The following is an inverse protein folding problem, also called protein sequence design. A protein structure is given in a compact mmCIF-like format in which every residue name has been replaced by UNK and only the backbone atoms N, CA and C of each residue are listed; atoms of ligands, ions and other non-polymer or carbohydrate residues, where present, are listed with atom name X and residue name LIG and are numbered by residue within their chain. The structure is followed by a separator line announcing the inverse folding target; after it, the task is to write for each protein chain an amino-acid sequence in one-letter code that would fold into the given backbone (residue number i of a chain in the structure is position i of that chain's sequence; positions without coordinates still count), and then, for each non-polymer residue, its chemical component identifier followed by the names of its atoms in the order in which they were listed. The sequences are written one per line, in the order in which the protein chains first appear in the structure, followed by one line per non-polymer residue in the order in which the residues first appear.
data_IF_967820688928
#
_entry.id   IF_967820688928
#
_cell.length_a   1.000
_cell.length_b   1.000
_cell.length_c   1.000
_cell.angle_alpha   90.00
_cell.angle_beta   90.00
_cell.angle_gamma   90.00
#
_symmetry.space_group_name_H-M   'P 1'
#
loop_
_entity.id
_entity.type
_entity.pdbx_description
1 polymer ?
#
# COMPACT_ATOMS: atom_id res chain seq x y z
N UNK A 1 -3.61 -2.01 -13.14
CA UNK A 1 -5.38 -1.27 -12.88
C UNK A 1 -5.63 -0.68 -11.54
N UNK A 2 -5.96 0.92 -11.77
CA UNK A 2 -6.11 1.49 -11.00
C UNK A 2 -6.67 1.58 -9.79
N UNK A 3 -6.98 0.50 -9.50
CA UNK A 3 -7.90 0.45 -8.25
C UNK A 3 -6.72 0.13 -6.74
N UNK A 4 -5.90 -0.23 -6.99
CA UNK A 4 -4.70 0.22 -5.81
C UNK A 4 -4.85 1.18 -5.33
N UNK A 5 -4.17 1.87 -5.82
CA UNK A 5 -3.47 3.93 -5.56
C UNK A 5 -4.94 4.48 -5.27
N UNK A 6 -6.60 3.94 -5.84
CA UNK A 6 -7.21 4.87 -5.80
C UNK A 6 -8.35 4.08 -4.75
N UNK A 7 -8.22 2.70 -4.48
CA UNK A 7 -8.45 2.53 -3.04
C UNK A 7 -8.11 3.07 -1.76
N UNK A 8 -6.58 2.86 -2.09
CA UNK A 8 -5.71 3.62 -0.59
C UNK A 8 -6.28 4.98 -0.37
N UNK A 9 -6.20 5.72 -1.15
CA UNK A 9 -6.61 7.61 -1.56
C UNK A 9 -8.02 7.61 -0.88
N UNK A 10 -8.93 6.91 -1.46
CA UNK A 10 -10.42 6.56 -0.71
C UNK A 10 -10.41 6.25 1.09
N UNK A 11 -9.59 5.51 1.31
CA UNK A 11 -9.99 4.98 2.88
C UNK A 11 -9.12 6.00 3.22
N UNK A 12 -7.83 6.72 2.95
CA UNK A 12 -7.54 8.02 3.23
C UNK A 12 -8.18 9.37 3.46
N UNK A 13 -9.25 9.32 2.61
CA UNK A 13 -10.08 10.50 2.90
C UNK A 13 -11.13 10.20 3.50
N UNK A 14 -11.40 8.84 3.88
CA UNK A 14 -12.85 9.01 4.77
C UNK A 14 -12.12 8.69 6.26
N UNK A 15 -10.73 8.78 6.53
CA UNK A 15 -10.84 8.91 7.88
C UNK A 15 -10.27 10.31 8.46
N UNK A 16 -10.34 11.34 7.16
CA UNK A 16 -10.24 12.61 6.91
C UNK A 16 -11.31 13.62 7.09
N UNK A 17 -12.21 13.01 6.53
CA UNK A 17 -13.49 13.58 6.14
C UNK A 17 -14.32 13.63 7.62
N UNK A 18 -14.35 12.88 7.96
CA UNK A 18 -14.79 13.30 9.42
C UNK A 18 -14.45 14.70 10.60
N UNK A 19 -13.03 14.60 10.23
CA UNK A 19 -12.32 16.20 11.21
C UNK A 19 -12.15 17.48 10.76
N UNK A 20 -12.97 18.34 10.51
CA UNK A 20 -12.52 19.50 9.38
C UNK A 20 -11.26 20.06 9.83
N UNK A 21 -11.31 20.22 10.72
CA UNK A 21 -9.63 20.47 11.64
C UNK A 21 -8.72 19.95 11.96
N UNK A 22 -7.41 20.24 12.26
CA UNK A 22 -6.50 19.53 13.11
C UNK A 22 -6.20 20.13 14.20
N UNK A 23 -5.88 19.78 15.31
CA UNK A 23 -5.03 21.63 16.31
C UNK A 23 -3.74 20.88 16.63
N UNK A 24 -3.11 20.09 15.72
CA UNK A 24 -1.93 20.77 14.93
C UNK A 24 -1.30 19.64 13.57
N UNK A 25 -0.69 19.68 13.37
CA UNK A 25 0.48 18.88 11.82
C UNK A 25 0.74 17.66 12.44
N UNK A 26 1.50 17.37 13.80
CA UNK A 26 1.47 16.06 14.23
C UNK A 26 -0.01 15.55 14.62
N UNK A 27 -0.53 15.79 15.16
CA UNK A 27 -2.09 15.36 14.84
C UNK A 27 -2.83 14.59 13.65
N UNK A 28 -2.52 15.78 12.47
CA UNK A 28 -2.73 15.37 11.40
C UNK A 28 -2.23 14.20 11.15
N UNK A 29 -0.35 14.20 11.23
CA UNK A 29 0.60 13.20 11.08
C UNK A 29 0.03 11.84 11.60
N UNK A 30 0.06 11.95 12.51
CA UNK A 30 -0.56 10.83 13.76
C UNK A 30 -2.01 9.80 13.39
N UNK A 31 -2.96 10.66 12.45
CA UNK A 31 -4.30 10.15 12.29
C UNK A 31 -4.08 9.77 11.06
N UNK A 32 -3.04 9.98 9.86
CA UNK A 32 -2.43 9.18 8.50
C UNK A 32 -2.01 8.20 9.32
N UNK A 33 -1.17 8.12 10.16
CA UNK A 33 -0.14 7.06 10.28
C UNK A 33 -1.46 5.65 10.78
N UNK A 34 -2.00 5.98 11.76
CA UNK A 34 -3.15 4.91 12.44
C UNK A 34 -3.77 4.30 11.23
N UNK A 35 -4.23 5.32 10.04
CA UNK A 35 -5.09 4.87 9.17
C UNK A 35 -4.18 4.01 8.10
N UNK A 36 -3.31 4.32 7.90
CA UNK A 36 -2.54 3.74 6.95
C UNK A 36 -1.96 1.85 7.63
N UNK A 37 -1.47 2.18 9.08
CA UNK A 37 -1.46 1.37 9.55
C UNK A 37 -2.59 -0.15 9.20
N UNK A 38 -3.88 0.37 9.86
CA UNK A 38 -4.97 0.23 9.60
C UNK A 38 -5.36 -0.47 8.01
N UNK A 39 -5.16 0.20 7.05
CA UNK A 39 -5.28 -0.15 5.72
C UNK A 39 -3.93 -1.75 5.38
N UNK A 40 -2.97 -1.13 6.26
CA UNK A 40 -1.93 -2.05 5.59
C UNK A 40 -2.14 -3.87 6.12
N UNK A 41 -2.55 -3.84 7.73
CA UNK A 41 -3.05 -4.99 8.57
C UNK A 41 -4.01 -6.12 7.78
N UNK A 42 -5.31 -4.70 6.74
CA UNK A 42 -6.19 -5.88 5.76
C UNK A 42 -4.93 -6.28 4.31
N UNK A 43 -4.09 -5.94 4.28
CA UNK A 43 -3.20 -5.90 2.68
C UNK A 43 -2.31 -7.18 2.99
N UNK A 44 -3.17 -8.35 3.34
CA UNK A 44 -2.70 -9.63 3.25
C UNK A 44 -3.00 -10.35 2.51
N UNK A 45 -3.50 -10.02 1.31
CA UNK A 45 -4.34 -10.58 0.28
C UNK A 45 -3.06 -11.38 -0.41
N UNK A 46 -2.67 -12.22 -1.11
CA UNK A 46 -1.74 -12.86 -1.93
C UNK A 46 -2.40 -12.08 -3.45
N UNK A 47 -1.82 -11.27 -4.39
CA UNK A 47 -1.13 -11.07 -5.29
C UNK A 47 -1.82 -12.41 -6.51
N UNK A 48 -2.75 -12.33 -7.25
CA UNK A 48 -2.92 -12.84 -8.29
C UNK A 48 -1.84 -13.27 -9.28
N UNK A 49 -1.61 -14.67 -9.62
CA UNK A 49 -0.41 -14.79 -10.57
C UNK A 49 0.93 -14.51 -10.63
N UNK A 50 0.99 -14.38 -8.87
CA UNK A 50 2.45 -13.58 -8.53
C UNK A 50 3.82 -14.55 -9.00
N UNK A 51 4.11 -15.66 -9.26
CA UNK A 51 4.78 -16.79 -9.56
C UNK A 51 5.35 -16.25 -11.22
N UNK A 52 4.02 -16.39 -12.07
CA UNK A 52 4.37 -16.04 -13.33
C UNK A 52 4.74 -14.78 -13.94
N UNK A 53 4.44 -13.34 -12.99
CA UNK A 53 4.62 -12.30 -12.69
C UNK A 53 6.39 -12.23 -12.45
N UNK A 54 6.17 -12.86 -11.28
CA UNK A 54 7.99 -12.92 -11.02
C UNK A 54 9.16 -13.59 -11.82
N UNK A 55 8.49 -14.94 -12.52
CA UNK A 55 9.37 -15.15 -13.90
C UNK A 55 9.33 -14.14 -14.77
N UNK A 56 8.45 -13.28 -14.85
CA UNK A 56 9.00 -12.30 -16.02
C UNK A 56 9.79 -11.43 -15.47
N UNK A 57 9.74 -10.75 -14.23
CA UNK A 57 10.84 -10.14 -13.98
C UNK A 57 11.94 -10.11 -13.63
N UNK A 58 12.16 -11.73 -13.15
CA UNK A 58 13.62 -12.54 -13.23
C UNK A 58 14.37 -12.03 -14.65
N UNK A 59 13.59 -12.32 -15.69
CA UNK A 59 14.02 -12.34 -17.08
C UNK A 59 14.44 -10.97 -17.11
N UNK A 60 13.67 -9.88 -16.71
CA UNK A 60 13.39 -8.61 -17.47
C UNK A 60 15.02 -8.09 -16.79
N UNK A 61 15.12 -8.32 -15.13
CA UNK A 61 15.98 -7.81 -14.73
C UNK A 61 16.31 -8.85 -14.07
N UNK A 62 17.45 -9.45 -15.08
CA UNK A 62 18.40 -10.56 -14.95
C UNK A 62 19.58 -10.12 -13.70
N UNK A 63 20.03 -11.20 -13.02
CA UNK A 63 21.36 -10.12 -11.80
C UNK A 63 20.78 -9.69 -10.92
N UNK A 64 20.01 -8.97 -10.78
CA UNK A 64 19.04 -7.79 -9.78
C UNK A 64 18.54 -8.65 -8.81
N UNK A 65 16.72 -9.90 -9.06
CA UNK A 65 16.42 -10.44 -8.51
C UNK A 65 16.70 -11.81 -8.80
N UNK A 66 17.42 -12.54 -7.50
CA UNK A 66 17.71 -13.69 -7.97
C UNK A 66 16.34 -14.86 -7.26
N UNK A 67 16.32 -16.34 -7.06
CA UNK A 67 16.03 -17.22 -6.64
C UNK A 67 15.76 -17.20 -5.31
N UNK A 68 17.08 -16.73 -5.02
CA UNK A 68 17.32 -16.11 -3.27
C UNK A 68 17.26 -15.04 -2.78
N UNK A 69 16.04 -14.39 -3.16
CA UNK A 69 15.82 -13.30 -2.96
C UNK A 69 14.43 -13.47 -2.28
N UNK A 70 13.79 -14.40 -2.62
CA UNK A 70 12.01 -14.55 -2.49
C UNK A 70 11.70 -15.71 -1.41
#
# INVERSE_FOLDING_TARGET
TTNAIENFNRQLRKVTKTKSAYPSDDALIKSLYLAVRDITKKWSGRIQGWGTILNQLMIYFEGRISEKDI
#
